data_IF_470092525465
#
_entry.id   IF_470092525465
#
_cell.length_a   1.000
_cell.length_b   1.000
_cell.length_c   1.000
_cell.angle_alpha   90.00
_cell.angle_beta   90.00
_cell.angle_gamma   90.00
#
_symmetry.space_group_name_H-M   'P 1'
#
loop_
_entity.id
_entity.type
_entity.pdbx_description
1 polymer ?
#
# COMPACT_ATOMS: atom_id res chain seq x y z
N UNK A 1 10.05 5.94 -21.86
CA UNK A 1 10.79 5.12 -20.20
C UNK A 1 9.88 4.38 -19.51
N UNK A 2 9.74 3.33 -18.64
CA UNK A 2 8.93 2.46 -18.04
C UNK A 2 7.98 3.80 -16.80
N UNK A 3 9.48 4.38 -16.42
CA UNK A 3 8.35 4.93 -15.11
C UNK A 3 7.42 5.92 -15.39
N UNK A 4 7.56 6.79 -16.79
CA UNK A 4 7.02 7.42 -17.54
C UNK A 4 5.78 6.63 -17.99
N UNK A 5 5.70 5.99 -18.23
CA UNK A 5 3.98 5.23 -18.32
C UNK A 5 3.55 4.66 -17.31
N UNK A 6 4.08 4.03 -16.63
CA UNK A 6 3.75 3.49 -15.43
C UNK A 6 2.91 5.03 -14.86
N UNK A 7 3.47 5.74 -14.41
CA UNK A 7 2.86 7.35 -13.88
C UNK A 7 2.05 7.61 -14.69
N UNK A 8 1.61 7.66 -16.26
CA UNK A 8 0.52 8.00 -17.20
C UNK A 8 -0.68 7.40 -16.79
N UNK A 9 -0.48 5.67 -16.87
CA UNK A 9 -1.63 5.15 -16.50
C UNK A 9 -2.15 5.41 -15.72
N UNK A 10 -1.34 5.46 -14.21
CA UNK A 10 -1.47 5.86 -12.75
C UNK A 10 -2.38 6.87 -12.68
N UNK A 11 -2.15 8.07 -13.50
CA UNK A 11 -3.00 9.32 -13.46
C UNK A 11 -4.43 8.89 -14.26
N UNK A 12 -4.26 8.59 -15.25
CA UNK A 12 -5.92 7.53 -15.75
C UNK A 12 -6.55 6.99 -14.52
N UNK A 13 -5.55 6.05 -14.26
CA UNK A 13 -6.41 5.19 -13.08
C UNK A 13 -6.94 6.08 -11.79
N UNK A 14 -6.71 6.95 -11.81
CA UNK A 14 -6.43 7.87 -10.61
C UNK A 14 -7.78 8.84 -10.67
N UNK A 15 -8.01 9.29 -12.11
CA UNK A 15 -9.17 10.27 -12.77
C UNK A 15 -10.46 9.21 -12.49
N UNK A 16 -10.06 7.89 -13.30
CA UNK A 16 -11.35 7.00 -13.22
C UNK A 16 -12.09 6.93 -11.98
N UNK A 17 -11.28 6.61 -10.49
CA UNK A 17 -11.49 6.78 -9.18
C UNK A 17 -12.14 8.07 -9.14
N UNK A 18 -11.78 9.19 -9.44
CA UNK A 18 -12.07 10.25 -8.79
C UNK A 18 -13.67 10.27 -9.16
N UNK A 19 -14.20 9.63 -10.28
CA UNK A 19 -15.33 9.75 -11.11
C UNK A 19 -16.59 8.58 -10.10
N UNK A 20 -16.45 7.65 -9.63
CA UNK A 20 -16.62 6.91 -8.78
C UNK A 20 -16.78 7.57 -7.54
N UNK A 21 -15.67 8.13 -6.39
CA UNK A 21 -15.82 8.40 -5.44
C UNK A 21 -14.48 9.85 -5.87
N UNK A 22 -15.87 11.05 -5.36
CA UNK A 22 -14.99 12.53 -5.46
C UNK A 22 -14.01 12.72 -4.80
N UNK A 23 -12.56 14.01 -4.88
CA UNK A 23 -11.99 13.95 -4.28
C UNK A 23 -12.01 14.76 -3.05
N UNK A 24 -13.06 15.06 -3.00
CA UNK A 24 -13.79 15.88 -1.53
C UNK A 24 -14.36 14.87 -0.84
N UNK A 25 -15.16 13.81 -1.10
CA UNK A 25 -15.79 12.39 -0.50
C UNK A 25 -13.95 12.29 0.22
N UNK A 26 -13.40 11.65 -0.46
CA UNK A 26 -12.05 10.63 0.31
C UNK A 26 -11.66 11.18 0.81
N UNK A 27 -11.20 12.41 0.57
CA UNK A 27 -10.56 13.06 1.71
C UNK A 27 -11.27 13.63 2.84
N UNK A 28 -13.00 14.01 2.84
CA UNK A 28 -13.49 13.81 3.74
C UNK A 28 -13.60 12.73 4.94
N UNK A 29 -13.78 11.48 4.15
CA UNK A 29 -14.07 10.70 4.73
C UNK A 29 -12.12 9.80 5.49
N UNK A 30 -11.36 10.36 5.05
CA UNK A 30 -9.87 9.99 5.49
C UNK A 30 -9.74 10.95 6.80
N UNK A 31 -10.02 12.20 6.83
CA UNK A 31 -9.92 13.27 7.47
C UNK A 31 -11.17 13.28 8.57
N UNK A 32 -12.24 12.49 8.76
CA UNK A 32 -12.94 12.03 9.82
C UNK A 32 -12.26 10.78 10.67
N UNK A 33 -10.79 10.34 10.08
CA UNK A 33 -10.44 8.71 10.60
C UNK A 33 -9.46 9.63 11.74
N UNK A 34 -8.95 8.69 12.78
CA UNK A 34 -8.01 9.06 13.66
C UNK A 34 -6.77 10.26 13.10
N UNK A 35 -6.54 10.84 13.81
CA UNK A 35 -5.10 11.92 12.95
C UNK A 35 -4.32 11.50 13.84
N UNK A 36 -4.16 11.42 15.14
CA UNK A 36 -3.20 11.15 16.43
C UNK A 36 -2.62 9.87 16.40
N UNK A 37 -2.34 9.26 15.31
CA UNK A 37 -1.99 8.13 15.17
C UNK A 37 -0.33 7.14 15.83
N UNK A 38 0.28 8.38 16.27
CA UNK A 38 1.65 8.16 16.86
C UNK A 38 2.34 7.98 15.28
N UNK A 39 2.36 8.30 14.32
CA UNK A 39 3.35 7.49 13.39
C UNK A 39 3.33 6.17 13.28
N UNK A 40 3.02 5.18 13.30
CA UNK A 40 3.84 3.67 13.49
C UNK A 40 4.33 3.45 12.45
N UNK A 41 4.80 3.92 11.37
CA UNK A 41 5.51 3.21 10.10
C UNK A 41 6.92 4.02 10.41
N UNK A 42 6.84 5.72 10.47
CA UNK A 42 8.14 5.81 11.48
C UNK A 42 8.52 5.40 12.20
N UNK A 43 7.75 5.26 13.54
CA UNK A 43 8.01 4.69 14.73
C UNK A 43 8.79 3.66 15.03
N UNK A 44 8.09 1.98 14.06
CA UNK A 44 8.35 1.24 13.76
C UNK A 44 10.13 1.11 13.26
N UNK A 45 10.50 2.00 12.69
CA UNK A 45 12.04 2.33 11.82
C UNK A 45 12.62 2.74 12.71
N UNK A 46 12.14 3.63 13.94
CA UNK A 46 13.55 4.44 14.56
C UNK A 46 13.78 3.81 16.01
N UNK A 47 13.78 2.26 15.66
CA UNK A 47 14.62 1.56 17.19
C UNK A 47 16.21 1.72 16.52
N UNK A 48 17.33 1.49 17.77
CA UNK A 48 18.81 1.03 17.04
C UNK A 48 19.26 -0.10 16.54
N UNK A 49 18.21 -0.86 16.37
CA UNK A 49 18.85 -1.84 15.69
C UNK A 49 18.29 -1.71 14.24
N UNK A 50 18.85 -3.01 13.33
CA UNK A 50 18.05 -2.79 11.98
C UNK A 50 16.25 -2.91 11.96
N UNK A 51 16.08 -2.58 10.94
CA UNK A 51 14.54 -2.29 11.24
C UNK A 51 13.95 -3.33 9.50
N UNK A 52 13.45 -4.38 9.98
CA UNK A 52 12.99 -4.77 8.47
C UNK A 52 11.52 -4.45 8.07
N UNK A 53 11.76 -4.27 6.43
CA UNK A 53 10.78 -3.85 5.81
C UNK A 53 10.39 -4.74 4.59
N UNK A 54 9.47 -5.93 5.15
CA UNK A 54 8.89 -7.04 4.41
C UNK A 54 7.90 -6.82 3.30
N UNK A 55 8.14 -6.94 2.22
CA UNK A 55 7.40 -6.56 0.55
C UNK A 55 6.50 -8.19 0.51
N UNK A 56 5.34 -7.82 0.10
CA UNK A 56 4.19 -8.77 -0.18
C UNK A 56 3.79 -8.09 -1.88
N UNK A 57 4.37 -9.19 -2.39
CA UNK A 57 4.61 -8.63 -4.29
C UNK A 57 4.25 -9.49 -5.40
N UNK A 58 3.48 -9.67 -6.16
CA UNK A 58 2.92 -10.44 -6.99
C UNK A 58 3.62 -10.72 -8.42
N UNK A 59 4.04 -9.39 -8.70
CA UNK A 59 5.25 -9.48 -10.04
C UNK A 59 5.95 -8.22 -9.97
N UNK A 60 6.55 -8.07 -11.13
CA UNK A 60 6.97 -6.39 -11.18
C UNK A 60 7.83 -6.14 -12.98
N UNK A 61 7.63 -5.29 -13.35
CA UNK A 61 8.38 -5.30 -14.72
C UNK A 61 9.31 -6.46 -15.03
N UNK A 62 10.56 -6.45 -13.98
CA UNK A 62 11.96 -6.79 -14.69
C UNK A 62 11.31 -8.00 -14.36
N UNK A 63 10.98 -8.66 -13.44
CA UNK A 63 10.96 -9.88 -13.21
C UNK A 63 9.50 -11.11 -13.68
N UNK A 64 8.85 -10.36 -14.44
CA UNK A 64 7.09 -10.85 -14.60
C UNK A 64 6.58 -10.83 -13.37
N UNK A 65 5.79 -12.50 -13.20
CA UNK A 65 4.94 -12.72 -11.81
C UNK A 65 6.11 -13.97 -11.31
N UNK A 66 6.07 -13.31 -10.15
CA UNK A 66 6.76 -14.11 -9.53
C UNK A 66 6.48 -15.23 -8.27
N UNK A 67 5.08 -14.54 -7.82
CA UNK A 67 4.37 -16.00 -7.45
C UNK A 67 3.05 -16.08 -8.48
N UNK A 68 2.68 -17.29 -8.74
CA UNK A 68 1.19 -17.51 -9.61
C UNK A 68 0.07 -17.76 -8.59
N UNK A 69 0.40 -18.40 -7.82
CA UNK A 69 -0.54 -18.86 -6.54
C UNK A 69 0.21 -17.28 -5.39
N UNK A 70 -0.66 -16.39 -5.29
CA UNK A 70 -0.01 -15.74 -4.49
C UNK A 70 -0.89 -15.79 -2.96
N UNK A 71 -1.27 -16.07 -1.91
CA UNK A 71 -1.34 -16.05 -0.88
C UNK A 71 -0.97 -15.08 0.29
N UNK A 72 -1.44 -13.92 -0.45
CA UNK A 72 -0.50 -12.57 0.03
C UNK A 72 -1.09 -12.18 1.82
N UNK A 73 -2.08 -12.69 2.07
CA UNK A 73 -2.73 -12.47 3.37
C UNK A 73 -1.92 -13.54 4.77
N UNK A 74 -1.25 -14.94 4.04
CA UNK A 74 -0.77 -15.80 4.81
C UNK A 74 1.08 -15.03 4.64
N UNK A 75 1.31 -14.39 3.55
CA UNK A 75 2.46 -13.99 3.57
C UNK A 75 2.77 -13.07 4.81
N UNK A 76 2.08 -11.90 4.32
CA UNK A 76 2.04 -10.60 6.02
C UNK A 76 2.33 -11.29 6.88
N UNK A 77 1.18 -12.59 7.34
CA UNK A 77 1.01 -12.99 8.48
C UNK A 77 2.28 -13.63 8.83
N UNK A 78 3.14 -14.37 7.96
CA UNK A 78 4.49 -15.06 8.39
C UNK A 78 5.36 -13.72 8.35
N UNK A 79 5.38 -12.62 8.19
CA UNK A 79 6.15 -11.78 8.34
C UNK A 79 6.18 -10.84 9.73
N UNK A 80 4.44 -11.09 9.66
CA UNK A 80 4.58 -10.29 11.39
C UNK A 80 5.18 -11.60 12.20
N UNK A 81 4.56 -12.60 12.14
CA UNK A 81 5.02 -13.68 13.08
C UNK A 81 6.72 -13.80 13.04
N UNK A 82 7.48 -13.47 11.75
CA UNK A 82 8.80 -13.74 11.74
C UNK A 82 9.45 -12.36 12.43
N UNK A 83 8.40 -11.18 12.60
CA UNK A 83 9.19 -10.47 14.04
C UNK A 83 9.69 -9.01 12.57
N UNK A 84 9.11 -8.91 11.32
CA UNK A 84 9.07 -7.83 10.73
C UNK A 84 8.94 -6.76 11.49
N UNK A 85 9.48 -5.17 10.83
CA UNK A 85 8.78 -4.06 11.40
C UNK A 85 7.70 -3.35 10.48
N UNK A 86 7.50 -3.86 9.87
CA UNK A 86 6.78 -3.10 8.95
C UNK A 86 6.73 -4.07 7.51
N UNK A 87 4.88 -3.51 7.02
CA UNK A 87 4.81 -4.49 5.46
C UNK A 87 4.87 -3.18 4.87
N UNK A 88 5.26 -3.86 3.05
CA UNK A 88 5.23 -2.99 2.02
C UNK A 88 4.60 -3.92 1.18
N UNK A 89 2.86 -3.38 0.71
CA UNK A 89 1.91 -3.78 0.11
C UNK A 89 1.54 -3.01 -1.53
N UNK A 90 2.32 -4.00 -2.47
CA UNK A 90 1.91 -3.38 -3.74
C UNK A 90 0.63 -3.31 -4.09
N UNK A 91 -0.12 -2.29 -4.40
CA UNK A 91 -1.34 -1.86 -4.75
C UNK A 91 -1.29 -1.33 -6.58
N UNK A 92 0.09 -1.35 -7.20
CA UNK A 92 -0.19 -1.19 -8.60
C UNK A 92 -0.57 -1.93 -9.33
N UNK A 93 -2.05 -2.01 -10.25
CA UNK A 93 -2.53 -3.17 -10.72
C UNK A 93 -1.97 -3.56 -11.96
N UNK A 94 -1.40 -2.64 -12.96
CA UNK A 94 -1.05 -3.21 -14.37
C UNK A 94 0.39 -3.64 -14.17
N UNK A 95 1.34 -3.35 -13.87
CA UNK A 95 2.79 -4.14 -13.83
C UNK A 95 3.30 -5.06 -13.13
N UNK A 96 2.30 -4.34 -11.62
CA UNK A 96 3.12 -5.22 -10.47
C UNK A 96 1.63 -6.35 -9.79
N UNK A 97 0.43 -5.93 -10.40
CA UNK A 97 -0.38 -7.21 -10.04
C UNK A 97 -0.86 -7.33 -9.02
N UNK A 98 -0.92 -5.97 -8.21
CA UNK A 98 -1.20 -5.21 -6.66
C UNK A 98 -3.07 -5.27 -7.18
N UNK A 99 -3.50 -5.00 -5.76
CA UNK A 99 -4.96 -4.58 -5.41
C UNK A 99 -4.77 -3.75 -4.45
N UNK A 100 -5.86 -2.77 -4.04
CA UNK A 100 -6.18 -2.11 -2.91
C UNK A 100 -6.68 -2.91 -1.89
N UNK A 101 -7.43 -4.01 -2.17
CA UNK A 101 -7.94 -5.06 -1.26
C UNK A 101 -6.86 -5.51 -0.60
N UNK A 102 -5.59 -5.93 -1.00
CA UNK A 102 -4.57 -6.89 -0.49
C UNK A 102 -4.02 -6.07 0.71
N UNK A 103 -4.10 -4.24 0.21
CA UNK A 103 -3.42 -3.80 1.54
C UNK A 103 -4.95 -3.75 2.62
N UNK A 104 -5.48 -3.47 2.52
CA UNK A 104 -7.35 -3.17 3.09
C UNK A 104 -7.12 -4.43 4.18
N UNK A 105 -6.96 -5.56 3.20
CA UNK A 105 -7.20 -7.08 4.53
C UNK A 105 -5.63 -7.36 4.93
N UNK A 106 -4.90 -6.85 4.64
CA UNK A 106 -3.62 -7.48 5.86
C UNK A 106 -3.44 -6.01 6.31
N UNK A 107 -3.91 -4.63 6.63
CA UNK A 107 -3.81 -3.79 7.69
C UNK A 107 -4.21 -4.26 8.75
N UNK A 108 -5.87 -4.71 8.44
CA UNK A 108 -6.71 -5.51 9.45
C UNK A 108 -5.92 -6.85 9.99
N UNK A 109 -5.00 -7.26 9.72
CA UNK A 109 -4.74 -8.29 10.16
C UNK A 109 -3.15 -8.73 11.09
N UNK A 110 -2.41 -7.69 10.28
CA UNK A 110 -1.57 -8.13 11.24
C UNK A 110 -1.31 -6.53 11.56
N UNK A 111 -0.25 -6.65 12.80
CA UNK A 111 -0.12 -5.98 14.29
C UNK A 111 1.03 -4.75 13.75
N UNK A 112 1.97 -4.86 12.61
CA UNK A 112 2.81 -4.21 12.38
C UNK A 112 2.46 -3.20 11.23
N UNK A 113 2.93 -2.01 10.92
CA UNK A 113 2.32 -1.02 10.17
C UNK A 113 2.70 -1.52 8.61
N UNK A 114 1.75 -0.56 8.05
CA UNK A 114 1.99 -1.29 6.64
C UNK A 114 1.76 -0.06 5.62
N UNK A 115 2.63 -0.13 4.79
CA UNK A 115 3.12 1.04 3.54
C UNK A 115 2.38 0.48 2.34
N UNK A 116 1.73 1.58 1.80
CA UNK A 116 0.51 1.31 0.47
C UNK A 116 2.41 1.99 -0.42
N UNK A 117 2.55 0.78 -1.47
CA UNK A 117 3.28 0.72 -2.52
C UNK A 117 3.05 0.97 -3.73
N UNK A 118 2.83 2.14 -3.98
CA UNK A 118 2.44 2.40 -5.36
C UNK A 118 3.20 4.05 -6.10
N UNK A 119 3.25 4.21 -6.89
CA UNK A 119 3.17 5.14 -7.87
C UNK A 119 2.31 6.49 -7.63
N UNK A 120 3.02 7.53 -6.45
CA UNK A 120 1.63 8.36 -5.78
C UNK A 120 1.99 9.47 -7.25
N UNK A 121 0.76 10.12 -7.68
CA UNK A 121 0.73 11.34 -8.82
C UNK A 121 -0.12 11.85 -8.43
N UNK A 122 -1.36 11.59 -7.51
CA UNK A 122 -2.20 12.85 -6.91
C UNK A 122 -2.90 12.84 -5.39
N UNK A 123 -2.92 14.01 -5.09
CA UNK A 123 -3.58 13.79 -3.26
C UNK A 123 -4.14 12.88 -3.11
N UNK A 124 -5.03 12.55 -3.84
CA UNK A 124 -6.43 11.64 -3.58
C UNK A 124 -5.92 10.26 -3.50
N UNK A 125 -4.72 9.87 -3.90
CA UNK A 125 -3.83 8.77 -3.60
C UNK A 125 -3.78 8.37 -1.65
N UNK A 126 -3.40 10.23 -1.18
CA UNK A 126 -2.78 10.02 -0.05
C UNK A 126 -4.06 9.58 0.89
N UNK A 127 -5.52 10.25 0.72
CA UNK A 127 -5.94 10.03 1.31
C UNK A 127 -6.72 8.57 1.37
N UNK A 128 -6.97 7.81 -0.33
CA UNK A 128 -7.19 6.69 0.00
C UNK A 128 -6.02 5.69 0.46
N UNK A 129 -5.14 6.12 0.52
CA UNK A 129 -3.77 4.94 1.64
C UNK A 129 -4.71 5.08 2.99
N UNK A 130 -4.95 6.24 3.76
CA UNK A 130 -5.53 6.17 4.75
C UNK A 130 -6.76 5.49 5.09
N UNK A 131 -7.42 5.71 4.05
CA UNK A 131 -8.65 4.69 4.35
C UNK A 131 -8.56 3.33 4.34
N UNK A 132 -7.84 3.12 3.48
CA UNK A 132 -7.18 1.40 3.46
C UNK A 132 -6.70 1.11 4.65
N UNK A 133 -6.01 1.88 5.65
CA UNK A 133 -5.20 1.58 6.28
C UNK A 133 -4.05 1.77 6.58
N UNK A 134 -3.20 2.10 5.62
CA UNK A 134 -1.62 2.30 5.42
C UNK A 134 -1.19 3.11 6.63
N UNK A 135 -0.43 3.26 7.15
CA UNK A 135 0.49 3.81 7.94
C UNK A 135 1.34 5.44 8.10
#
# INVERSE_FOLDING_TARGET
>A
MILDKIAADTRLRVEVKKKEISLEEVKRDAQSMEKNTGFPFETALRKPDLSFICEVKKASPSKGVIAEEFPYLQIAKEYDEAGADAISCLTEPKYFLGKDEYLKEIAKEVKIPVLRKDFVVDEYQIYEAKILGAS
#
